data_IF_665655958217
#
_entry.id   IF_665655958217
#
_cell.length_a   1.000
_cell.length_b   1.000
_cell.length_c   1.000
_cell.angle_alpha   90.00
_cell.angle_beta   90.00
_cell.angle_gamma   90.00
#
_symmetry.space_group_name_H-M   'P 1'
#
loop_
_entity.id
_entity.type
_entity.pdbx_description
1 polymer ?
#
# COMPACT_ATOMS: atom_id res chain seq x y z
N UNK A 1 10.59 8.67 -0.52
CA UNK A 1 9.41 9.15 0.71
C UNK A 1 8.98 8.01 1.53
N UNK A 2 8.27 7.06 0.93
CA UNK A 2 7.98 6.12 2.06
C UNK A 2 9.03 4.95 2.24
N UNK A 3 10.08 4.80 1.15
CA UNK A 3 11.29 4.18 1.09
C UNK A 3 12.02 3.88 2.36
N UNK A 4 12.18 5.50 2.75
CA UNK A 4 13.00 5.62 3.74
C UNK A 4 12.50 5.34 5.24
N UNK A 5 11.02 5.39 5.20
CA UNK A 5 10.23 5.29 6.45
C UNK A 5 10.01 3.96 6.30
N UNK A 6 9.48 3.68 5.67
CA UNK A 6 9.57 1.86 5.85
C UNK A 6 11.29 1.02 6.03
N UNK A 7 12.24 1.46 5.64
CA UNK A 7 13.51 1.39 6.09
C UNK A 7 13.62 1.92 7.83
N UNK A 8 13.48 2.81 8.05
CA UNK A 8 13.14 3.29 9.92
C UNK A 8 12.26 2.23 10.45
N UNK A 9 11.18 1.56 9.82
CA UNK A 9 10.39 1.09 10.59
C UNK A 9 10.74 -0.39 10.64
N UNK A 10 11.89 -1.21 9.45
CA UNK A 10 12.31 -2.42 9.40
C UNK A 10 13.45 -2.34 10.46
N UNK A 11 13.65 -0.93 10.97
CA UNK A 11 15.07 -1.06 11.95
C UNK A 11 14.69 -0.99 13.46
N UNK A 12 13.40 -1.10 13.73
CA UNK A 12 12.60 -1.13 14.48
C UNK A 12 12.24 0.11 15.12
N UNK A 13 12.43 1.52 14.28
CA UNK A 13 12.15 2.51 14.81
C UNK A 13 10.91 3.34 15.10
N UNK A 14 10.55 4.00 15.76
CA UNK A 14 8.82 4.18 15.94
C UNK A 14 8.66 5.64 14.51
N UNK A 15 7.62 5.77 14.11
CA UNK A 15 7.08 6.55 13.04
C UNK A 15 6.42 8.04 13.90
N UNK A 16 6.28 8.78 13.70
CA UNK A 16 5.51 9.97 13.83
C UNK A 16 4.07 9.70 12.82
N UNK A 17 3.05 9.21 13.55
CA UNK A 17 1.90 9.41 13.17
C UNK A 17 1.29 10.33 12.41
N UNK A 18 1.53 11.16 12.94
CA UNK A 18 1.22 12.54 11.97
C UNK A 18 1.93 12.77 10.85
N UNK A 19 3.18 12.59 10.74
CA UNK A 19 3.85 12.52 9.86
C UNK A 19 3.56 11.50 8.48
N UNK A 20 3.17 10.31 9.32
CA UNK A 20 2.95 9.24 7.97
C UNK A 20 1.23 9.79 7.21
N UNK A 21 1.06 10.09 8.20
CA UNK A 21 -0.78 10.55 7.83
C UNK A 21 -0.74 12.15 6.73
N UNK A 22 0.16 13.33 6.88
CA UNK A 22 0.47 13.90 6.31
C UNK A 22 1.55 13.68 4.91
N UNK A 23 2.20 12.38 4.31
CA UNK A 23 2.92 11.88 3.79
C UNK A 23 1.63 11.02 2.89
N UNK A 24 0.81 10.39 3.62
CA UNK A 24 -0.25 9.74 2.92
C UNK A 24 -1.48 10.34 2.07
N UNK A 25 -1.69 11.32 2.52
CA UNK A 25 -2.22 12.44 2.19
C UNK A 25 -1.94 13.36 0.87
N UNK A 26 -0.80 13.21 1.00
CA UNK A 26 0.04 13.70 -0.12
C UNK A 26 -0.07 12.66 -1.31
N UNK A 27 0.68 11.69 -0.87
CA UNK A 27 0.78 10.60 -2.05
C UNK A 27 -0.37 10.29 -2.97
N UNK A 28 -1.59 9.71 -1.92
CA UNK A 28 -2.53 9.26 -2.49
C UNK A 28 -3.18 10.15 -3.07
N UNK A 29 -2.99 11.85 -2.81
CA UNK A 29 -3.27 12.67 -3.78
C UNK A 29 -3.00 11.96 -5.30
N UNK A 30 -1.64 12.66 -5.45
CA UNK A 30 -0.63 12.28 -6.69
C UNK A 30 -1.08 11.23 -7.51
N UNK A 31 -1.17 9.80 -6.65
CA UNK A 31 -1.43 8.29 -6.99
C UNK A 31 -2.99 8.86 -7.47
N UNK A 32 -3.66 9.37 -7.10
CA UNK A 32 -5.05 9.12 -8.07
C UNK A 32 -5.45 10.18 -9.03
N UNK A 33 -4.28 11.35 -9.00
CA UNK A 33 -4.36 11.94 -9.94
C UNK A 33 -3.92 11.20 -11.17
N UNK A 34 -2.84 10.11 -11.16
CA UNK A 34 -1.86 9.34 -12.06
C UNK A 34 -3.00 8.21 -12.48
N UNK A 35 -3.51 7.66 -11.83
CA UNK A 35 -4.76 7.01 -12.29
C UNK A 35 -5.64 7.16 -12.85
N UNK A 36 -5.85 8.47 -12.92
CA UNK A 36 -7.18 9.43 -14.24
C UNK A 36 -6.32 9.15 -15.41
N UNK A 37 -5.18 9.42 -15.27
CA UNK A 37 -4.82 9.47 -16.94
C UNK A 37 -4.61 8.13 -17.91
N UNK A 38 -4.61 8.27 -19.02
CA UNK A 38 -4.45 6.92 -19.50
C UNK A 38 -2.91 5.99 -19.47
N UNK A 39 -3.43 5.09 -18.85
CA UNK A 39 -1.90 4.47 -18.87
C UNK A 39 -0.58 4.81 -19.38
N UNK A 40 -0.67 4.65 -20.92
CA UNK A 40 0.62 5.59 -21.73
C UNK A 40 0.97 6.73 -20.73
N UNK A 41 0.16 7.52 -20.23
CA UNK A 41 1.32 8.64 -19.55
C UNK A 41 1.43 8.32 -17.66
N UNK A 42 1.51 6.96 -17.65
CA UNK A 42 1.79 6.86 -16.08
C UNK A 42 3.22 7.07 -16.20
N UNK A 43 3.78 8.35 -15.15
CA UNK A 43 4.96 8.22 -14.40
C UNK A 43 5.47 7.16 -13.95
N UNK A 44 6.62 7.03 -14.29
CA UNK A 44 7.46 5.86 -13.24
C UNK A 44 8.38 6.10 -12.11
N UNK A 45 8.59 7.72 -12.36
CA UNK A 45 9.16 8.64 -10.84
C UNK A 45 8.46 8.27 -9.97
N UNK A 46 8.56 7.70 -8.36
CA UNK A 46 7.84 7.93 -7.27
C UNK A 46 7.36 8.79 -6.57
N UNK A 47 7.95 9.67 -7.14
CA UNK A 47 7.90 11.41 -6.66
C UNK A 47 6.26 11.99 -7.01
N UNK A 48 6.02 11.39 -8.33
CA UNK A 48 5.43 11.90 -9.09
C UNK A 48 4.04 10.83 -9.06
N UNK A 49 4.42 9.48 -9.45
CA UNK A 49 3.74 8.21 -9.16
C UNK A 49 4.20 7.38 -7.80
N UNK A 50 3.44 7.68 -6.66
CA UNK A 50 3.73 7.11 -5.43
C UNK A 50 3.71 5.16 -5.37
N UNK A 51 4.16 4.64 -5.43
CA UNK A 51 3.73 3.18 -5.52
C UNK A 51 2.96 2.72 -4.55
N UNK A 52 1.59 1.80 -5.18
CA UNK A 52 0.34 1.45 -4.30
C UNK A 52 0.38 0.54 -3.23
N UNK A 53 1.37 -0.46 -3.26
CA UNK A 53 2.03 -0.89 -2.03
C UNK A 53 2.07 -0.17 -1.23
N UNK A 54 2.99 0.62 -1.02
CA UNK A 54 3.47 1.75 -0.06
C UNK A 54 2.41 2.38 0.55
N UNK A 55 1.36 3.11 -0.73
CA UNK A 55 0.27 3.54 -0.02
C UNK A 55 -0.38 2.60 0.79
N UNK A 56 -1.27 1.86 0.44
CA UNK A 56 -1.92 0.52 1.36
C UNK A 56 -1.03 0.16 2.30
N UNK A 57 0.23 -0.38 2.47
CA UNK A 57 1.23 0.11 3.96
C UNK A 57 0.65 1.33 5.13
N UNK A 58 0.82 2.82 4.78
CA UNK A 58 0.56 3.65 5.26
C UNK A 58 -0.58 3.68 5.54
N UNK A 59 -1.94 3.50 4.87
CA UNK A 59 -3.20 2.88 5.50
C UNK A 59 -2.90 2.13 6.07
N UNK A 60 -2.91 1.51 6.48
CA UNK A 60 -2.58 -0.27 7.14
C UNK A 60 -1.86 0.35 8.59
N UNK A 61 -0.62 0.79 8.62
CA UNK A 61 -0.12 1.36 9.95
C UNK A 61 -0.92 2.19 10.78
N UNK A 62 -1.74 3.52 9.75
CA UNK A 62 -2.77 4.14 10.03
C UNK A 62 -3.85 3.69 11.06
N UNK A 63 -4.27 2.78 10.76
CA UNK A 63 -5.42 1.99 11.20
C UNK A 63 -6.59 2.75 10.94
N UNK A 64 -7.09 3.18 9.58
CA UNK A 64 -7.76 3.69 8.79
C UNK A 64 -8.63 2.89 7.93
N UNK A 65 -9.85 2.52 7.81
CA UNK A 65 -10.25 1.96 7.12
C UNK A 65 -10.64 2.52 5.85
N UNK A 66 -11.13 4.16 5.94
CA UNK A 66 -11.49 4.62 4.54
C UNK A 66 -10.13 4.84 3.48
N UNK A 67 -8.84 5.52 4.46
CA UNK A 67 -7.75 5.27 3.70
C UNK A 67 -7.34 3.76 2.83
N UNK A 68 -7.30 2.85 3.44
CA UNK A 68 -7.27 1.62 3.57
C UNK A 68 -7.76 1.36 2.30
N UNK A 69 -9.07 1.59 2.22
CA UNK A 69 -10.48 1.37 0.99
C UNK A 69 -9.32 2.12 0.00
N UNK A 70 -9.25 3.15 -0.28
CA UNK A 70 -8.74 4.52 -0.98
C UNK A 70 -7.22 3.95 -1.47
N UNK A 71 -6.96 3.18 -0.57
CA UNK A 71 -5.37 3.26 -1.07
C UNK A 71 -5.69 1.67 -2.32
N UNK A 72 -6.40 0.72 -1.64
CA UNK A 72 -6.73 -0.86 -2.32
C UNK A 72 -7.56 -0.44 -3.52
N UNK A 73 -8.15 0.85 -3.41
CA UNK A 73 -9.01 0.82 -5.34
C UNK A 73 -7.19 1.27 -5.93
N UNK A 74 -6.93 2.46 -5.32
CA UNK A 74 -5.95 2.67 -6.74
C UNK A 74 -5.01 1.69 -6.64
N UNK A 75 -4.46 0.89 -5.99
CA UNK A 75 -3.60 -0.39 -6.07
C UNK A 75 -4.30 -1.21 -7.55
N UNK A 76 -6.10 -1.90 -7.11
CA UNK A 76 -6.27 -2.59 -7.81
C UNK A 76 -6.86 -2.29 -9.38
N UNK A 77 -7.16 -0.83 -9.83
CA UNK A 77 -7.05 -0.05 -10.85
C UNK A 77 -5.24 -0.39 -11.85
N UNK A 78 -4.39 0.41 -10.90
CA UNK A 78 -2.83 -0.17 -11.17
C UNK A 78 -2.88 -1.14 -11.64
N UNK A 79 -3.37 -2.29 -10.67
CA UNK A 79 -2.90 -3.56 -11.02
C UNK A 79 -3.67 -3.79 -12.45
N UNK A 80 -4.89 -4.08 -12.97
CA UNK A 80 -5.50 -4.13 -13.86
C UNK A 80 -5.12 -3.68 -14.82
N UNK A 81 -4.51 -2.21 -14.89
CA UNK A 81 -4.66 -1.73 -16.57
C UNK A 81 -2.77 -2.38 -16.64
N UNK A 82 -2.38 -2.93 -15.47
CA UNK A 82 -0.99 -3.65 -15.58
C UNK A 82 -1.12 -4.77 -16.21
N UNK A 83 -2.11 -5.61 -16.32
CA UNK A 83 -2.78 -6.91 -16.81
C UNK A 83 -3.33 -6.83 -17.80
N UNK A 84 -4.53 -6.05 -18.42
CA UNK A 84 -5.20 -5.80 -19.26
C UNK A 84 -4.59 -6.13 -21.09
N UNK A 85 -3.14 -6.25 -20.95
CA UNK A 85 -2.45 -6.66 -22.44
C UNK A 85 -2.30 -8.14 -22.14
N UNK A 86 -2.63 -9.03 -21.03
CA UNK A 86 -2.02 -10.27 -20.50
C UNK A 86 -3.37 -11.25 -20.82
N UNK A 87 -2.75 -12.29 -21.63
CA UNK A 87 -4.12 -13.42 -21.63
C UNK A 87 -4.46 -13.48 -20.51
N UNK A 88 -6.04 -13.88 -19.86
CA UNK A 88 -7.13 -14.40 -19.03
C UNK A 88 -5.92 -15.34 -18.06
N UNK A 89 -5.79 -15.85 -18.55
CA UNK A 89 -4.86 -17.55 -17.72
C UNK A 89 -3.41 -16.99 -17.47
N UNK A 90 -2.90 -15.94 -17.51
CA UNK A 90 -1.65 -15.27 -16.91
C UNK A 90 -1.94 -13.91 -16.56
N UNK A 91 -3.12 -13.71 -16.23
CA UNK A 91 -3.48 -12.95 -15.17
C UNK A 91 -3.91 -13.33 -13.91
N UNK A 92 -2.94 -12.52 -12.49
CA UNK A 92 -3.03 -12.55 -11.57
C UNK A 92 -4.24 -12.20 -11.11
N UNK A 93 -4.79 -12.94 -10.01
CA UNK A 93 -5.97 -12.28 -9.06
C UNK A 93 -5.62 -10.92 -7.62
N UNK A 94 -6.26 -10.13 -8.04
CA UNK A 94 -5.89 -9.10 -7.68
C UNK A 94 -5.87 -9.11 -5.69
N UNK A 95 -6.47 -10.20 -5.23
CA UNK A 95 -6.62 -10.86 -3.71
C UNK A 95 -4.76 -11.41 -3.77
N UNK A 96 -4.28 -12.28 -4.31
CA UNK A 96 -2.89 -12.64 -4.57
C UNK A 96 -1.94 -11.97 -4.51
N UNK A 97 -2.07 -10.68 -5.26
CA UNK A 97 -1.06 -9.25 -5.16
C UNK A 97 -1.28 -8.91 -3.82
N UNK A 98 -2.46 -8.00 -2.79
CA UNK A 98 -2.83 -8.13 -2.01
C UNK A 98 -2.03 -8.75 -0.58
N UNK A 99 -2.53 -10.35 -0.63
CA UNK A 99 -1.66 -11.08 0.01
C UNK A 99 -0.12 -11.06 0.03
N UNK A 100 -0.03 -11.02 -1.01
CA UNK A 100 1.59 -10.59 -1.02
C UNK A 100 2.19 -9.22 -0.46
N UNK A 101 1.52 -8.31 -0.30
CA UNK A 101 1.68 -6.82 0.02
C UNK A 101 1.61 -6.73 1.58
N UNK A 102 0.56 -7.47 1.70
CA UNK A 102 0.22 -7.91 3.02
C UNK A 102 1.34 -9.04 3.58
N UNK A 103 1.90 -9.74 3.06
CA UNK A 103 3.20 -10.22 3.64
C UNK A 103 4.56 -9.75 3.81
N UNK A 104 4.50 -8.91 2.94
CA UNK A 104 5.64 -8.39 3.02
C UNK A 104 5.46 -6.98 3.81
N UNK A 105 4.37 -6.57 4.20
CA UNK A 105 4.81 -5.73 5.40
C UNK A 105 4.70 -5.89 6.69
N UNK A 106 4.19 -7.47 7.40
CA UNK A 106 4.43 -8.10 8.04
C UNK A 106 5.92 -8.67 8.06
N UNK A 107 6.48 -9.05 7.23
CA UNK A 107 7.92 -9.70 7.24
C UNK A 107 8.48 -8.00 7.05
N UNK A 108 8.61 -7.03 6.83
CA UNK A 108 8.85 -5.75 6.91
C UNK A 108 9.38 -5.28 8.89
N UNK A 109 8.07 -5.47 9.74
CA UNK A 109 7.50 -5.16 11.04
C UNK A 109 8.42 -5.85 11.87
N UNK A 110 9.13 -5.25 13.13
CA UNK A 110 9.68 -6.43 13.87
C UNK A 110 8.39 -7.01 14.58
N UNK A 111 8.66 -8.33 14.86
CA UNK A 111 7.38 -9.15 15.84
C UNK A 111 7.31 -8.89 17.03
N UNK A 112 8.12 -8.05 17.48
CA UNK A 112 8.13 -7.48 19.09
C UNK A 112 7.21 -6.01 19.34
N UNK A 113 7.47 -5.63 17.88
CA UNK A 113 6.79 -3.97 17.55
C UNK A 113 5.56 -4.27 17.85
N UNK A 114 4.73 -2.82 18.37
CA UNK A 114 3.65 -2.48 18.93
C UNK A 114 3.00 -2.20 17.68
N UNK A 115 3.18 -1.60 16.08
CA UNK A 115 2.85 -1.61 15.00
C UNK A 115 2.32 -3.07 14.35
N UNK A 116 3.55 -3.99 14.56
CA UNK A 116 3.23 -5.87 14.42
C UNK A 116 1.62 -5.95 15.04
N UNK A 117 1.41 -6.10 16.56
CA UNK A 117 0.56 -6.21 16.75
C UNK A 117 -0.88 -5.48 16.69
N UNK A 118 -0.65 -4.10 16.71
CA UNK A 118 -2.18 -3.65 15.77
C UNK A 118 -2.54 -3.88 14.69
N UNK A 119 -1.01 -3.93 13.96
CA UNK A 119 -1.63 -4.84 12.07
C UNK A 119 -2.02 -6.19 11.98
N UNK A 120 -1.43 -7.18 13.06
CA UNK A 120 -2.45 -8.67 13.08
C UNK A 120 -3.34 -8.70 13.44
N UNK A 121 -3.99 -7.90 14.61
CA UNK A 121 -5.31 -7.80 14.90
C UNK A 121 -6.50 -7.04 14.03
N UNK A 122 -5.64 -6.04 12.95
CA UNK A 122 -6.60 -5.39 11.59
C UNK A 122 -6.72 -6.56 10.96
N UNK A 123 -5.61 -7.29 10.63
CA UNK A 123 -5.88 -8.38 9.83
C UNK A 123 -6.45 -9.50 9.86
N UNK A 124 -6.79 -9.94 11.30
CA UNK A 124 -7.87 -10.93 12.21
C UNK A 124 -9.06 -10.61 11.89
N UNK A 125 -9.47 -9.46 11.91
CA UNK A 125 -10.40 -8.69 12.25
C UNK A 125 -11.23 -8.60 10.07
N UNK A 126 -10.71 -8.42 9.35
CA UNK A 126 -10.69 -8.58 7.98
C UNK A 126 -10.53 -9.83 7.42
N UNK A 127 -10.20 -11.10 7.62
CA UNK A 127 -10.19 -12.15 7.38
C UNK A 127 -11.35 -12.95 7.67
N UNK A 128 -11.95 -13.24 6.50
CA UNK A 128 -13.46 -14.22 6.55
C UNK A 128 -12.75 -15.12 7.26
N UNK A 129 -13.59 -15.80 8.42
CA UNK A 129 -14.12 -17.13 9.13
C UNK A 129 -14.44 -18.16 8.06
#
# INVERSE_FOLDING_TARGET
MFAELFAELAAGRSIAVDQLRRLFDIAITKKLGVVKLPPSFWMQDPKINPRADHLLWAALLLADEERVALAFSALAVEHDERQRHLPPEDREPVGRVLDRYLQQLVDLLPADGQQYQQLEQLLDSVRPQ
#
